data_IF_231923926347
#
_entry.id   IF_231923926347
#
_cell.length_a   1.000
_cell.length_b   1.000
_cell.length_c   1.000
_cell.angle_alpha   90.00
_cell.angle_beta   90.00
_cell.angle_gamma   90.00
#
_symmetry.space_group_name_H-M   'P 1'
#
loop_
_entity.id
_entity.type
_entity.pdbx_description
1 polymer ?
#
# COMPACT_ATOMS: atom_id res chain seq x y z
N UNK A 1 -19.41 13.72 10.40
CA UNK A 1 -19.78 12.72 9.68
C UNK A 1 -18.62 12.12 9.54
N UNK A 2 -18.07 11.14 10.30
CA UNK A 2 -16.69 10.18 10.05
C UNK A 2 -16.41 9.80 8.69
N UNK A 3 -15.25 10.09 8.05
CA UNK A 3 -14.85 9.78 6.73
C UNK A 3 -14.83 8.28 6.85
N UNK A 4 -15.08 7.84 5.44
CA UNK A 4 -15.82 6.38 5.18
C UNK A 4 -14.48 5.67 4.66
N UNK A 5 -13.96 5.26 5.21
CA UNK A 5 -12.79 4.35 4.49
C UNK A 5 -12.88 3.17 2.89
N UNK A 6 -12.49 3.67 2.04
CA UNK A 6 -12.79 3.33 0.76
C UNK A 6 -12.26 1.85 1.25
N UNK A 7 -13.53 0.84 0.53
CA UNK A 7 -13.45 -0.76 0.21
C UNK A 7 -13.39 -1.34 -0.98
N UNK A 8 -12.61 -2.08 -1.69
CA UNK A 8 -12.91 -2.52 -2.66
C UNK A 8 -11.99 -3.89 -2.63
N UNK A 9 -12.59 -4.88 -2.38
CA UNK A 9 -11.78 -6.54 -2.67
C UNK A 9 -11.29 -6.60 -4.38
N UNK A 10 -12.58 -6.11 -4.94
CA UNK A 10 -11.68 -6.00 -6.63
C UNK A 10 -10.52 -5.65 -6.39
N UNK A 11 -10.28 -4.29 -6.51
CA UNK A 11 -8.79 -3.46 -6.05
C UNK A 11 -7.96 -4.35 -5.52
N UNK A 12 -7.92 -5.32 -4.42
CA UNK A 12 -7.12 -6.03 -3.95
C UNK A 12 -6.60 -6.79 -4.72
N UNK A 13 -7.56 -7.83 -5.20
CA UNK A 13 -7.42 -8.45 -6.62
C UNK A 13 -6.58 -8.11 -7.79
N UNK A 14 -7.04 -7.24 -7.99
CA UNK A 14 -6.38 -6.56 -9.29
C UNK A 14 -5.03 -6.25 -8.96
N UNK A 15 -4.82 -5.79 -8.15
CA UNK A 15 -3.06 -5.41 -7.52
C UNK A 15 -2.31 -6.56 -7.26
N UNK A 16 -3.04 -7.87 -7.23
CA UNK A 16 -2.34 -8.89 -6.59
C UNK A 16 -1.15 -9.59 -7.15
N UNK A 17 0.16 -9.93 -6.68
CA UNK A 17 1.06 -10.75 -7.67
C UNK A 17 1.51 -11.39 -6.72
N UNK A 18 2.48 -12.39 -7.53
CA UNK A 18 2.84 -14.09 -6.87
C UNK A 18 4.21 -13.42 -6.34
N UNK A 19 4.74 -12.02 -6.84
CA UNK A 19 5.86 -11.89 -6.84
C UNK A 19 6.06 -10.84 -5.87
N UNK A 20 6.78 -10.50 -4.56
CA UNK A 20 7.28 -9.73 -3.49
C UNK A 20 7.81 -8.41 -5.00
N UNK A 21 6.99 -7.37 -4.56
CA UNK A 21 7.93 -5.66 -5.07
C UNK A 21 8.78 -4.99 -4.64
N UNK A 22 9.79 -5.57 -3.70
CA UNK A 22 10.09 -5.17 -2.54
C UNK A 22 11.93 -5.82 -3.16
N UNK A 23 11.48 -7.63 -2.92
CA UNK A 23 12.64 -8.43 -3.17
C UNK A 23 12.58 -9.39 -4.11
N UNK A 24 11.38 -9.35 -4.92
CA UNK A 24 11.32 -10.57 -6.09
C UNK A 24 11.17 -12.15 -5.58
N UNK A 25 11.21 -11.61 -4.48
CA UNK A 25 10.89 -13.11 -4.20
C UNK A 25 8.90 -13.64 -4.19
N UNK A 26 9.33 -15.13 -4.44
CA UNK A 26 7.81 -15.52 -4.61
C UNK A 26 6.86 -14.88 -2.86
N UNK A 27 5.32 -15.01 -3.42
CA UNK A 27 4.54 -14.79 -1.87
C UNK A 27 3.04 -15.33 -2.71
N UNK A 28 2.55 -15.20 -1.66
CA UNK A 28 1.16 -15.92 -1.53
C UNK A 28 -0.16 -15.14 -1.29
N UNK A 29 0.62 -14.31 -0.20
CA UNK A 29 -0.16 -13.62 0.73
C UNK A 29 -1.21 -12.24 0.54
N UNK A 30 -1.66 -11.59 0.63
CA UNK A 30 -2.76 -10.48 0.48
C UNK A 30 -1.69 -9.45 0.28
N UNK A 31 -1.94 -8.34 -0.55
CA UNK A 31 -1.20 -7.09 -0.56
C UNK A 31 -0.90 -6.31 0.85
N UNK A 32 -0.19 -5.95 1.31
CA UNK A 32 -0.15 -5.21 2.53
C UNK A 32 -0.81 -3.57 2.20
N UNK A 33 -1.21 -3.06 3.06
CA UNK A 33 -1.69 -1.80 3.18
C UNK A 33 -0.68 -0.89 3.90
N UNK A 34 -0.33 0.20 3.32
CA UNK A 34 0.77 1.11 3.27
C UNK A 34 0.52 2.01 3.98
N UNK A 35 -1.08 2.10 4.39
CA UNK A 35 -1.51 2.93 5.25
C UNK A 35 -2.96 2.15 6.01
N UNK A 36 -2.37 1.72 7.35
CA UNK A 36 -2.98 0.14 8.01
C UNK A 36 -4.56 0.79 7.54
N UNK A 37 -5.40 -0.50 7.57
CA UNK A 37 -6.75 -0.58 7.33
C UNK A 37 -7.65 0.15 9.11
N UNK A 38 -7.39 -0.13 10.37
CA UNK A 38 -7.04 0.86 11.33
C UNK A 38 -7.17 2.29 11.64
N UNK A 39 -6.20 2.51 10.74
CA UNK A 39 -6.26 4.15 10.51
C UNK A 39 -6.67 5.09 9.51
N UNK A 40 -7.76 4.09 8.77
CA UNK A 40 -8.43 4.49 7.53
C UNK A 40 -7.49 4.29 6.37
N UNK A 41 -6.84 3.40 5.89
CA UNK A 41 -6.13 3.51 4.89
C UNK A 41 -7.11 2.55 3.97
N UNK A 42 -7.02 3.22 2.44
CA UNK A 42 -8.43 3.01 1.70
C UNK A 42 -8.07 1.81 1.12
N UNK A 43 -8.61 0.45 0.37
CA UNK A 43 -8.74 -0.30 -1.02
C UNK A 43 -8.39 0.07 -1.99
N UNK A 44 -6.85 1.04 -2.13
CA UNK A 44 -6.35 1.47 -3.55
C UNK A 44 -5.23 1.08 -3.79
N UNK A 45 -5.03 1.47 -5.16
CA UNK A 45 -3.81 0.95 -5.71
C UNK A 45 -2.58 1.48 -5.21
N UNK A 46 -2.64 2.66 -4.92
CA UNK A 46 -1.60 3.71 -4.10
C UNK A 46 -1.13 3.29 -2.74
N UNK A 47 -2.43 2.29 -2.08
CA UNK A 47 -2.44 1.89 -0.59
C UNK A 47 -1.68 0.31 -0.32
N UNK A 48 -1.72 -0.06 -1.92
CA UNK A 48 -1.37 -1.73 -1.69
C UNK A 48 -0.09 -1.98 -2.35
N UNK A 49 0.91 -3.11 -1.80
CA UNK A 49 1.44 -3.14 -2.28
C UNK A 49 1.94 -4.44 -1.51
N UNK A 50 2.08 -5.12 -2.94
CA UNK A 50 2.40 -6.81 -2.63
C UNK A 50 3.84 -7.10 -2.20
N UNK A 51 3.81 -7.81 -0.59
CA UNK A 51 5.07 -8.30 0.18
C UNK A 51 5.36 -9.55 0.46
N UNK A 52 6.46 -10.18 0.36
CA UNK A 52 6.26 -11.48 0.66
C UNK A 52 6.57 -11.30 2.26
N UNK A 53 6.03 -12.41 2.93
CA UNK A 53 5.98 -12.67 4.61
C UNK A 53 6.77 -11.95 5.38
N UNK A 54 8.32 -12.08 4.69
CA UNK A 54 9.82 -11.38 5.41
C UNK A 54 9.39 -10.12 5.22
N UNK A 55 9.49 -10.00 3.96
CA UNK A 55 9.04 -7.86 4.17
C UNK A 55 8.06 -7.42 4.81
N UNK A 56 7.19 -7.88 4.60
CA UNK A 56 6.24 -7.36 5.62
C UNK A 56 6.03 -7.61 7.16
N UNK A 57 6.58 -8.28 7.56
CA UNK A 57 6.79 -8.34 9.18
C UNK A 57 7.82 -7.14 9.08
N UNK A 58 8.96 -6.90 8.53
CA UNK A 58 9.63 -5.46 8.52
C UNK A 58 9.56 -4.16 8.63
N UNK A 59 8.12 -4.47 7.75
CA UNK A 59 7.51 -3.12 7.71
C UNK A 59 6.61 -2.92 8.65
N UNK A 60 6.33 -3.35 9.60
CA UNK A 60 5.31 -3.57 10.73
C UNK A 60 6.62 -3.35 11.94
N UNK A 61 7.88 -4.04 11.97
CA UNK A 61 8.90 -3.72 12.45
C UNK A 61 9.91 -2.53 12.52
N UNK A 62 9.04 -1.74 11.75
CA UNK A 62 9.85 0.01 11.62
C UNK A 62 11.41 -0.67 10.39
N UNK A 63 11.49 -2.12 10.28
CA UNK A 63 12.98 -2.64 9.26
C UNK A 63 12.50 -2.44 8.01
N UNK A 64 13.92 -2.29 7.42
CA UNK A 64 13.18 -2.31 5.88
C UNK A 64 12.51 -3.39 5.13
N UNK A 65 11.73 -3.39 4.36
CA UNK A 65 10.91 -1.71 3.88
C UNK A 65 10.16 -1.38 4.44
N UNK A 66 11.00 0.28 4.59
CA UNK A 66 9.95 0.95 5.50
C UNK A 66 8.44 1.38 4.93
N UNK A 67 7.61 2.22 5.30
CA UNK A 67 6.03 2.67 4.41
C UNK A 67 6.50 3.91 3.39
N UNK A 68 7.52 4.32 3.52
CA UNK A 68 8.11 5.33 2.03
C UNK A 68 8.55 4.37 1.30
N UNK A 69 9.72 3.39 1.88
CA UNK A 69 10.02 2.74 0.59
C UNK A 69 8.94 2.19 0.15
N UNK A 70 7.50 1.27 0.41
CA UNK A 70 6.73 0.81 -0.16
C UNK A 70 5.51 1.48 -0.84
N UNK A 71 5.97 3.25 -0.37
CA UNK A 71 5.20 4.09 -1.04
C UNK A 71 5.74 4.65 -2.28
N UNK A 72 7.10 4.46 -2.32
CA UNK A 72 7.87 4.86 -3.31
C UNK A 72 7.85 3.65 -4.41
N UNK A 73 8.21 2.59 -4.29
CA UNK A 73 7.88 1.72 -5.30
C UNK A 73 6.26 1.60 -5.84
N UNK A 74 5.22 1.82 -4.95
CA UNK A 74 3.91 1.60 -5.47
C UNK A 74 3.70 3.58 -6.46
N UNK A 75 4.28 4.38 -6.39
CA UNK A 75 4.35 5.32 -6.60
C UNK A 75 4.90 5.09 -8.16
N UNK A 76 6.37 4.64 -8.23
CA UNK A 76 6.85 3.97 -9.74
C UNK A 76 6.23 2.63 -10.18
N UNK A 77 5.08 2.03 -9.77
CA UNK A 77 4.18 1.08 -10.46
C UNK A 77 3.12 1.84 -10.89
N UNK A 78 2.38 2.57 -10.17
CA UNK A 78 1.91 3.54 -10.78
C UNK A 78 1.72 4.43 -11.76
N UNK A 79 3.08 4.97 -12.36
CA UNK A 79 3.71 5.89 -13.31
C UNK A 79 3.32 7.08 -12.38
N UNK A 80 3.18 7.44 -11.40
CA UNK A 80 3.04 8.78 -10.42
C UNK A 80 4.00 9.05 -9.52
N UNK A 81 4.57 10.51 -9.13
CA UNK A 81 5.49 10.54 -8.17
C UNK A 81 4.85 10.22 -6.94
N UNK A 82 6.52 10.19 -5.88
CA UNK A 82 5.77 9.83 -4.45
C UNK A 82 4.98 11.28 -4.11
N UNK A 83 4.74 12.08 -3.89
CA UNK A 83 4.09 12.96 -3.41
C UNK A 83 2.73 12.85 -3.94
N UNK A 84 2.35 12.67 -5.15
CA UNK A 84 1.27 12.36 -5.89
C UNK A 84 0.74 10.85 -5.55
N UNK A 85 0.99 9.93 -5.03
CA UNK A 85 1.18 8.62 -4.04
C UNK A 85 0.32 9.10 -2.51
N UNK A 86 1.52 10.06 -2.02
CA UNK A 86 0.88 10.66 -0.93
C UNK A 86 -0.55 11.27 -0.50
N UNK A 87 -0.58 12.06 -1.54
CA UNK A 87 -2.28 13.09 -1.79
C UNK A 87 -2.73 12.18 -2.07
N UNK A 88 -3.51 11.26 -3.17
CA UNK A 88 -3.90 10.05 -3.48
C UNK A 88 -4.48 9.71 -1.93
N UNK A 89 -3.47 9.10 -1.47
CA UNK A 89 -3.60 8.27 0.02
C UNK A 89 -4.38 9.26 1.09
N UNK A 90 -3.60 10.10 0.91
CA UNK A 90 -4.39 11.35 2.50
C UNK A 90 -5.68 11.71 2.07
N UNK A 91 -5.84 12.60 0.49
CA UNK A 91 -7.56 12.24 0.46
C UNK A 91 -8.45 11.11 0.27
N UNK A 92 -7.78 10.04 0.62
CA UNK A 92 -8.70 8.63 0.03
C UNK A 92 -9.40 7.86 1.24
N UNK A 93 -8.23 8.60 2.41
CA UNK A 93 -8.67 8.76 4.35
C UNK A 93 -9.43 9.87 4.57
N UNK A 94 -9.43 10.56 3.72
CA UNK A 94 -10.26 12.11 4.15
C UNK A 94 -9.96 13.33 4.56
N UNK A 95 -8.25 13.57 4.37
CA UNK A 95 -7.59 14.64 4.38
C UNK A 95 -7.54 15.38 3.44
N UNK A 96 -7.39 16.60 3.31
CA UNK A 96 -7.57 18.05 2.74
C UNK A 96 -6.23 18.83 2.48
N UNK A 97 -5.22 18.17 1.44
CA UNK A 97 -3.78 17.75 1.08
C UNK A 97 -3.97 18.01 -0.82
#
# INVERSE_FOLDING_TARGET
MKHKRITSRKTIQEVRSQICEVCGNRTTIEPHHINTRGSGGGDIRENLIQLCTQCHINTHSGQYPTKEDCLMIVAAREGITYDEAYAINRRAMGYDV
#
